data_IF_206081938949
#
_entry.id   IF_206081938949
#
_cell.length_a   1.000
_cell.length_b   1.000
_cell.length_c   1.000
_cell.angle_alpha   90.00
_cell.angle_beta   90.00
_cell.angle_gamma   90.00
#
_symmetry.space_group_name_H-M   'P 1'
#
loop_
_entity.id
_entity.type
_entity.pdbx_description
1 polymer ?
#
# COMPACT_ATOMS: atom_id res chain seq x y z
N UNK A 1 -30.55 -60.22 -49.14
CA UNK A 1 -31.80 -61.02 -48.18
C UNK A 1 -30.97 -61.52 -46.86
N UNK A 2 -31.67 -60.58 -46.00
CA UNK A 2 -32.02 -61.01 -44.75
C UNK A 2 -32.68 -59.80 -44.06
N UNK A 3 -33.75 -59.74 -43.33
CA UNK A 3 -34.52 -58.32 -42.68
C UNK A 3 -34.16 -58.40 -41.13
N UNK A 4 -34.68 -57.37 -40.86
CA UNK A 4 -34.39 -56.56 -39.41
C UNK A 4 -35.34 -56.58 -38.43
N UNK A 5 -34.78 -56.80 -37.29
CA UNK A 5 -36.13 -56.90 -36.41
C UNK A 5 -35.72 -56.80 -34.99
N UNK A 6 -36.62 -56.07 -34.05
CA UNK A 6 -36.11 -55.52 -33.21
C UNK A 6 -35.27 -54.64 -32.08
N UNK A 7 -35.49 -53.07 -31.72
CA UNK A 7 -35.55 -52.95 -30.33
C UNK A 7 -36.07 -51.43 -30.30
N UNK A 8 -37.70 -51.91 -30.11
CA UNK A 8 -38.67 -50.78 -29.57
C UNK A 8 -39.22 -51.16 -28.51
N UNK A 9 -39.40 -50.25 -27.56
CA UNK A 9 -39.67 -50.68 -25.79
C UNK A 9 -39.00 -50.35 -24.90
N UNK A 10 -38.04 -49.68 -24.64
CA UNK A 10 -37.68 -49.66 -23.27
C UNK A 10 -37.45 -48.00 -22.35
N UNK A 11 -38.52 -47.25 -23.04
CA UNK A 11 -38.47 -45.81 -22.93
C UNK A 11 -39.85 -45.10 -22.07
N UNK A 12 -40.38 -45.78 -20.84
CA UNK A 12 -41.65 -45.77 -20.62
C UNK A 12 -42.37 -45.99 -19.51
N UNK A 13 -41.37 -46.72 -19.22
CA UNK A 13 -41.35 -47.30 -17.64
C UNK A 13 -40.06 -47.01 -16.71
N UNK A 14 -39.51 -46.21 -16.81
CA UNK A 14 -38.58 -45.40 -15.45
C UNK A 14 -39.00 -44.07 -14.83
N UNK A 15 -40.35 -43.82 -15.62
CA UNK A 15 -40.43 -42.24 -15.27
C UNK A 15 -41.62 -42.26 -13.97
N UNK A 16 -42.13 -43.38 -13.46
CA UNK A 16 -42.87 -43.29 -12.23
C UNK A 16 -42.64 -44.01 -11.25
N UNK A 17 -41.07 -43.94 -10.72
CA UNK A 17 -40.43 -44.90 -9.51
C UNK A 17 -39.43 -44.03 -8.80
N UNK A 18 -39.12 -42.76 -9.26
CA UNK A 18 -38.39 -41.67 -8.84
C UNK A 18 -39.42 -40.45 -8.26
N UNK A 19 -40.30 -40.37 -7.66
CA UNK A 19 -40.92 -39.15 -7.11
C UNK A 19 -41.32 -39.62 -5.74
N UNK A 20 -40.91 -40.59 -5.08
CA UNK A 20 -40.42 -40.98 -3.45
C UNK A 20 -39.42 -40.73 -2.85
N UNK A 21 -38.49 -40.26 -3.41
CA UNK A 21 -37.15 -39.77 -2.25
C UNK A 21 -36.79 -39.01 -2.47
N UNK A 22 -37.28 -37.65 -2.83
CA UNK A 22 -36.72 -36.79 -2.66
C UNK A 22 -37.21 -35.70 -1.69
N UNK A 23 -37.81 -36.17 -0.37
CA UNK A 23 -38.82 -35.30 0.17
C UNK A 23 -38.06 -34.84 1.67
N UNK A 24 -36.69 -35.65 1.76
CA UNK A 24 -35.57 -35.50 3.17
C UNK A 24 -34.53 -34.46 2.72
N UNK A 25 -34.70 -33.25 2.38
CA UNK A 25 -33.03 -32.72 2.17
C UNK A 25 -33.92 -31.25 2.16
N UNK A 26 -34.33 -30.88 2.89
CA UNK A 26 -34.19 -29.07 3.13
C UNK A 26 -32.91 -28.54 3.80
N UNK A 27 -31.75 -28.15 2.51
CA UNK A 27 -30.36 -27.78 2.57
C UNK A 27 -31.12 -25.96 2.87
N UNK A 28 -31.29 -26.03 4.27
CA UNK A 28 -31.29 -24.56 4.57
C UNK A 28 -30.04 -23.92 3.90
N UNK A 29 -29.96 -23.10 2.80
CA UNK A 29 -29.08 -22.05 2.40
C UNK A 29 -28.87 -21.47 3.60
N UNK A 30 -27.84 -21.82 3.96
CA UNK A 30 -26.87 -20.59 5.44
C UNK A 30 -26.83 -19.50 4.65
N UNK A 31 -27.77 -18.64 4.54
CA UNK A 31 -26.93 -17.08 3.49
C UNK A 31 -25.78 -17.04 4.86
N UNK A 32 -24.62 -16.70 3.63
CA UNK A 32 -23.36 -16.63 4.11
C UNK A 32 -23.57 -15.06 5.02
N UNK A 33 -23.46 -15.19 6.44
CA UNK A 33 -23.14 -14.02 6.66
C UNK A 33 -22.17 -12.89 5.85
N UNK A 34 -22.64 -11.34 5.37
CA UNK A 34 -21.85 -10.87 4.66
C UNK A 34 -20.30 -10.74 5.71
N UNK A 35 -19.11 -10.85 5.23
CA UNK A 35 -18.34 -11.09 5.86
C UNK A 35 -17.45 -9.41 5.81
N UNK A 36 -17.94 -9.59 7.36
CA UNK A 36 -17.55 -8.22 7.90
C UNK A 36 -16.12 -7.91 7.16
N UNK A 37 -15.80 -6.86 6.30
CA UNK A 37 -14.43 -6.60 6.19
C UNK A 37 -13.66 -6.30 7.56
N UNK A 38 -13.01 -6.82 8.11
CA UNK A 38 -12.47 -6.39 9.10
C UNK A 38 -11.70 -5.34 9.01
N UNK A 39 -12.10 -3.97 10.08
CA UNK A 39 -11.00 -3.06 9.72
C UNK A 39 -9.96 -3.16 9.41
N UNK A 40 -8.78 -2.50 8.78
CA UNK A 40 -7.48 -2.89 8.83
C UNK A 40 -6.93 -2.58 10.11
N UNK A 41 -6.53 -3.84 10.73
CA UNK A 41 -5.20 -3.69 12.24
C UNK A 41 -4.27 -2.46 12.17
N UNK A 42 -4.25 -1.69 11.15
CA UNK A 42 -3.27 -0.59 11.20
C UNK A 42 -4.56 0.93 11.66
N UNK A 43 -6.04 0.38 11.47
CA UNK A 43 -6.20 1.79 11.97
C UNK A 43 -6.32 1.76 13.78
N UNK A 44 -6.22 0.76 14.40
CA UNK A 44 -5.81 0.63 15.74
C UNK A 44 -4.75 1.24 16.31
N UNK A 45 -3.83 1.63 15.26
CA UNK A 45 -2.32 2.60 15.97
C UNK A 45 -2.78 4.03 16.56
N UNK A 46 -3.24 4.77 16.13
CA UNK A 46 -3.84 5.97 16.80
C UNK A 46 -2.75 6.71 16.96
N UNK A 47 -1.89 6.93 15.49
CA UNK A 47 -0.75 8.00 15.57
C UNK A 47 -1.48 9.23 16.12
N UNK A 48 -0.05 9.77 16.52
CA UNK A 48 -0.05 11.56 16.56
C UNK A 48 -0.13 12.15 15.56
N UNK A 49 -1.20 13.32 15.85
CA UNK A 49 -1.44 13.95 14.68
C UNK A 49 -0.39 15.15 14.56
N UNK A 50 0.28 15.78 15.16
CA UNK A 50 0.72 16.90 15.81
C UNK A 50 2.09 16.40 16.77
N UNK A 51 2.83 17.30 16.88
CA UNK A 51 3.90 17.64 17.98
C UNK A 51 4.71 18.90 17.88
N UNK A 52 5.63 18.92 19.19
CA UNK A 52 6.10 20.51 19.35
C UNK A 52 7.17 20.70 18.48
N UNK A 53 7.82 19.46 17.86
CA UNK A 53 8.98 20.08 16.67
C UNK A 53 7.95 20.10 15.46
N UNK A 54 8.53 21.02 14.52
CA UNK A 54 8.64 20.63 13.11
C UNK A 54 8.55 18.76 12.26
N UNK A 55 7.36 19.37 11.14
CA UNK A 55 7.55 17.74 10.96
C UNK A 55 8.97 17.40 10.29
N UNK A 56 9.64 17.97 9.83
CA UNK A 56 10.83 18.33 9.36
C UNK A 56 12.13 19.22 9.69
N UNK A 57 13.19 19.13 10.81
CA UNK A 57 14.35 20.25 10.45
C UNK A 57 15.22 20.23 9.39
N UNK A 58 14.47 21.26 8.47
CA UNK A 58 15.53 21.69 7.47
C UNK A 58 16.40 22.83 7.85
N UNK A 59 17.29 23.01 7.23
CA UNK A 59 18.39 24.23 6.86
C UNK A 59 17.36 25.21 5.64
N UNK A 60 17.68 26.32 5.63
CA UNK A 60 17.45 27.68 4.38
C UNK A 60 17.53 26.92 3.13
N UNK A 61 16.62 26.59 1.85
CA UNK A 61 16.34 25.71 0.58
C UNK A 61 16.08 24.73 0.89
N UNK A 62 15.02 24.52 2.48
CA UNK A 62 14.75 23.00 2.39
C UNK A 62 15.48 22.12 2.08
N UNK A 63 16.61 21.77 2.39
CA UNK A 63 17.68 20.64 2.79
C UNK A 63 17.89 20.66 3.87
N UNK A 64 18.44 19.09 4.50
CA UNK A 64 19.21 18.89 5.52
C UNK A 64 20.31 19.40 5.88
N UNK A 65 20.45 19.85 7.17
CA UNK A 65 21.52 20.03 7.59
C UNK A 65 22.81 19.02 7.73
N UNK A 66 22.76 17.78 7.36
CA UNK A 66 23.48 17.02 7.85
C UNK A 66 24.56 16.80 6.28
N UNK A 67 24.73 16.03 5.98
CA UNK A 67 25.68 15.20 4.51
C UNK A 67 24.90 14.01 4.22
N UNK A 68 24.75 13.81 2.66
CA UNK A 68 23.97 13.02 2.27
C UNK A 68 24.74 11.50 2.33
N UNK A 69 24.24 10.52 3.03
CA UNK A 69 24.91 9.01 3.55
C UNK A 69 25.01 8.33 2.08
N UNK A 70 23.96 8.76 1.12
CA UNK A 70 24.05 8.20 -0.45
C UNK A 70 23.29 9.56 -1.92
N UNK A 71 24.26 9.28 -2.81
CA UNK A 71 23.61 10.03 -3.85
C UNK A 71 23.90 9.23 -5.15
N UNK A 72 22.69 9.20 -5.61
CA UNK A 72 22.36 9.40 -7.32
C UNK A 72 22.84 10.52 -8.28
N UNK A 73 22.48 10.61 -9.82
CA UNK A 73 22.62 11.32 -10.40
C UNK A 73 21.17 12.14 -10.17
N UNK A 74 19.96 11.44 -9.88
CA UNK A 74 18.85 11.97 -9.39
C UNK A 74 18.21 12.64 -8.05
N UNK A 75 18.30 11.98 -6.81
CA UNK A 75 18.27 11.91 -5.59
C UNK A 75 19.42 11.61 -4.79
N UNK A 76 19.41 12.61 -3.53
CA UNK A 76 20.54 12.45 -2.23
C UNK A 76 19.64 11.63 -1.36
N UNK A 77 19.80 10.98 -0.59
CA UNK A 77 19.42 10.50 0.40
C UNK A 77 20.35 10.74 1.62
N UNK A 78 19.33 10.86 2.89
CA UNK A 78 19.79 11.72 4.44
C UNK A 78 19.52 10.70 5.24
N UNK A 79 20.30 10.71 6.10
CA UNK A 79 19.41 9.66 7.54
C UNK A 79 17.95 10.46 7.77
N UNK A 80 17.19 9.96 8.27
CA UNK A 80 15.67 10.65 9.16
C UNK A 80 16.18 10.75 10.35
N UNK A 81 17.47 10.31 11.12
CA UNK A 81 17.60 10.27 12.16
C UNK A 81 17.77 12.27 12.10
N UNK A 82 17.40 12.96 13.45
CA UNK A 82 17.73 14.71 13.20
C UNK A 82 17.11 15.29 12.17
N UNK A 83 16.46 14.78 11.22
CA UNK A 83 15.41 15.28 9.81
C UNK A 83 14.15 15.72 10.16
N UNK A 84 13.69 13.75 10.20
CA UNK A 84 12.56 13.84 10.68
C UNK A 84 11.80 13.77 11.86
N UNK A 85 10.88 14.90 13.02
CA UNK A 85 10.19 14.64 13.67
C UNK A 85 10.01 13.07 14.09
N UNK A 86 10.22 12.82 15.16
CA UNK A 86 9.90 11.55 16.29
C UNK A 86 8.25 11.05 16.06
N UNK A 87 7.40 12.27 16.33
CA UNK A 87 5.83 11.88 16.06
C UNK A 87 5.61 12.33 14.85
N UNK A 88 6.34 12.67 13.84
CA UNK A 88 5.84 12.66 12.12
C UNK A 88 6.31 11.56 11.88
N UNK A 89 7.33 10.76 12.12
CA UNK A 89 7.86 9.59 11.81
C UNK A 89 6.57 8.59 11.89
N UNK A 90 6.48 8.71 13.40
CA UNK A 90 5.01 7.41 13.54
C UNK A 90 3.77 7.65 12.70
N UNK A 91 3.79 8.84 12.43
CA UNK A 91 2.37 9.17 12.10
C UNK A 91 2.91 8.56 10.15
N UNK A 92 3.46 9.12 9.71
CA UNK A 92 3.96 8.56 8.43
C UNK A 92 3.51 6.83 8.89
N UNK A 93 4.94 6.21 9.40
CA UNK A 93 5.03 4.94 9.48
C UNK A 93 3.54 4.22 9.66
N UNK A 94 2.66 5.01 10.61
CA UNK A 94 1.25 4.14 11.00
C UNK A 94 0.10 4.38 9.41
N UNK A 95 0.57 5.37 8.32
CA UNK A 95 -0.55 5.96 7.47
C UNK A 95 0.20 4.70 6.48
N UNK A 96 1.68 4.53 6.29
CA UNK A 96 1.98 3.41 5.37
C UNK A 96 1.44 1.82 5.65
N UNK A 97 1.81 1.66 7.23
CA UNK A 97 1.06 0.37 7.46
C UNK A 97 0.06 0.12 7.45
N UNK A 98 -0.88 1.39 7.35
CA UNK A 98 -2.60 0.97 6.63
C UNK A 98 -2.87 0.49 5.15
N UNK A 99 -1.96 2.06 4.73
CA UNK A 99 -1.84 0.82 3.15
C UNK A 99 -0.88 0.11 2.70
N UNK A 100 0.04 -0.27 3.00
CA UNK A 100 0.41 -1.96 3.23
C UNK A 100 -0.47 -3.08 3.32
N UNK A 101 -0.83 -2.49 4.94
CA UNK A 101 -2.52 -3.99 4.81
C UNK A 101 -3.22 -3.89 3.55
N UNK A 102 -3.87 -2.91 3.08
CA UNK A 102 -4.70 -3.14 2.16
C UNK A 102 -3.87 -3.59 0.80
N UNK A 103 -2.28 -3.27 0.69
CA UNK A 103 -1.76 -3.75 -0.36
C UNK A 103 -1.03 -5.18 -0.25
N UNK A 104 -1.54 -6.06 1.26
CA UNK A 104 -1.34 -7.21 1.30
C UNK A 104 0.53 -6.89 1.35
N UNK A 105 1.35 -5.79 1.99
CA UNK A 105 2.41 -5.54 1.21
C UNK A 105 3.05 -5.95 2.91
N UNK A 106 3.82 -6.40 3.46
CA UNK A 106 4.95 -6.15 4.92
C UNK A 106 4.60 -4.71 5.31
N UNK A 107 4.59 -4.85 6.71
CA UNK A 107 4.62 -3.67 7.92
C UNK A 107 6.20 -3.30 7.32
N UNK A 108 6.21 -1.80 8.15
CA UNK A 108 7.43 -1.19 8.37
C UNK A 108 7.38 -1.10 10.08
N UNK A 109 8.51 -0.66 10.58
CA UNK A 109 9.08 -0.21 11.85
C UNK A 109 9.17 1.24 11.83
N UNK A 110 9.79 1.85 10.99
CA UNK A 110 9.97 3.14 11.13
C UNK A 110 11.72 3.66 11.23
N UNK A 111 12.45 2.65 11.73
CA UNK A 111 13.58 2.16 12.21
C UNK A 111 14.69 2.20 10.59
N UNK A 112 14.13 1.60 9.53
CA UNK A 112 15.03 1.65 8.37
C UNK A 112 14.13 2.91 7.46
N UNK A 113 15.01 4.08 7.87
CA UNK A 113 13.98 5.04 7.17
C UNK A 113 15.49 6.06 6.23
N UNK A 114 14.97 6.67 5.10
CA UNK A 114 16.14 7.80 4.57
C UNK A 114 15.10 8.91 3.68
N UNK A 115 15.42 10.08 4.03
CA UNK A 115 14.91 10.82 3.31
C UNK A 115 15.33 11.66 2.67
N UNK A 116 14.81 11.58 0.92
CA UNK A 116 15.65 11.63 -0.02
C UNK A 116 14.98 13.29 -0.82
N UNK A 117 16.22 13.27 -1.58
CA UNK A 117 15.73 14.98 -2.28
C UNK A 117 16.16 15.20 -4.31
N UNK A 118 15.12 15.47 -4.49
CA UNK A 118 15.49 15.25 -6.09
C UNK A 118 16.77 16.64 -6.28
N UNK A 119 17.60 16.03 -7.27
CA UNK A 119 18.36 17.17 -7.50
C UNK A 119 17.70 17.76 -8.74
N UNK A 120 18.38 18.70 -9.72
CA UNK A 120 18.15 19.28 -10.66
C UNK A 120 18.01 18.32 -11.88
N UNK A 121 18.64 17.21 -11.57
CA UNK A 121 18.45 15.90 -13.22
C UNK A 121 17.25 14.97 -12.90
N UNK A 122 16.58 15.11 -11.51
CA UNK A 122 15.11 14.61 -10.77
C UNK A 122 14.11 15.46 -11.73
N UNK A 123 12.79 14.70 -11.80
CA UNK A 123 11.89 14.92 -12.57
C UNK A 123 11.04 16.14 -11.92
N UNK A 124 11.47 16.43 -10.83
CA UNK A 124 10.66 17.07 -9.82
C UNK A 124 12.25 17.54 -8.94
N UNK A 125 12.60 18.45 -9.22
CA UNK A 125 13.75 19.26 -8.12
C UNK A 125 13.04 19.44 -6.97
N UNK A 126 14.09 18.90 -6.25
CA UNK A 126 14.25 19.81 -4.49
C UNK A 126 12.64 18.88 -4.00
N UNK A 127 11.99 17.81 -4.24
CA UNK A 127 11.39 17.13 -3.99
C UNK A 127 11.66 16.30 -3.08
N UNK A 128 10.82 16.55 -1.57
CA UNK A 128 11.18 16.08 -0.62
C UNK A 128 10.44 14.90 0.16
N UNK A 129 11.03 13.34 -0.52
CA UNK A 129 10.28 12.04 -0.11
C UNK A 129 10.76 11.41 1.05
N UNK A 130 10.16 10.61 2.09
CA UNK A 130 10.56 9.84 3.01
C UNK A 130 10.19 8.40 2.67
N UNK A 131 11.23 7.38 2.75
CA UNK A 131 11.44 6.06 2.20
C UNK A 131 11.59 5.13 3.23
N UNK A 132 10.76 4.34 3.86
CA UNK A 132 10.62 3.38 4.78
C UNK A 132 10.85 1.86 4.19
N UNK A 133 11.89 1.09 4.89
CA UNK A 133 11.86 -0.16 4.20
C UNK A 133 11.94 -0.94 5.79
N UNK A 134 11.55 -2.59 5.52
CA UNK A 134 11.09 -3.35 6.30
C UNK A 134 12.33 -3.72 7.45
N UNK A 135 13.77 -3.09 6.98
CA UNK A 135 15.20 -3.03 7.70
C UNK A 135 16.08 -2.69 6.93
N UNK A 136 17.36 -2.53 8.00
CA UNK A 136 18.59 -1.79 7.53
C UNK A 136 19.02 -2.40 6.47
N UNK A 137 19.24 -3.66 5.85
CA UNK A 137 20.05 -4.83 4.94
C UNK A 137 18.89 -4.32 3.64
N UNK A 138 17.53 -3.95 3.98
CA UNK A 138 16.87 -3.84 2.04
C UNK A 138 17.45 -2.12 2.35
N UNK A 139 17.69 -1.27 2.96
CA UNK A 139 17.57 0.53 3.11
C UNK A 139 18.88 0.26 2.30
N UNK A 140 20.06 -0.40 2.82
CA UNK A 140 21.44 -0.22 2.15
C UNK A 140 21.13 -0.96 0.74
N UNK A 141 20.78 -2.31 1.02
CA UNK A 141 20.79 -2.66 -0.78
C UNK A 141 19.75 -1.68 -1.97
N UNK A 142 18.47 -1.15 -0.88
CA UNK A 142 18.38 -0.16 -2.32
C UNK A 142 19.49 0.89 -2.63
N UNK A 143 19.48 1.87 -1.59
CA UNK A 143 20.15 2.96 -1.95
C UNK A 143 21.66 2.90 -2.49
N UNK A 144 22.96 1.78 -2.17
CA UNK A 144 24.09 1.70 -2.66
C UNK A 144 24.04 1.32 -3.45
N UNK A 145 23.45 0.00 -3.86
CA UNK A 145 22.81 -0.64 -5.21
C UNK A 145 22.35 -0.65 -5.59
N UNK A 146 21.25 0.08 -5.40
CA UNK A 146 19.78 0.30 -6.80
C UNK A 146 18.82 -1.24 -6.65
N UNK A 147 19.01 -2.23 -5.80
CA UNK A 147 18.11 -2.98 -5.83
C UNK A 147 16.74 -2.85 -4.84
N UNK A 148 15.67 -2.24 -5.51
CA UNK A 148 14.81 -2.16 -4.92
C UNK A 148 13.52 -2.73 -5.02
N UNK A 149 13.30 -3.87 -5.00
CA UNK A 149 12.05 -4.11 -5.18
C UNK A 149 10.85 -4.29 -4.71
N UNK A 150 10.77 -3.59 -3.63
CA UNK A 150 9.50 -3.16 -2.78
C UNK A 150 10.00 -1.49 -2.86
N UNK A 151 8.73 -0.82 -3.30
CA UNK A 151 8.93 0.93 -2.84
C UNK A 151 8.14 1.30 -1.73
N UNK A 152 8.04 1.98 -0.49
CA UNK A 152 7.34 2.56 0.35
C UNK A 152 7.67 3.81 0.49
N UNK A 153 7.67 4.87 -0.11
CA UNK A 153 7.40 6.00 -0.07
C UNK A 153 6.63 6.84 0.16
N UNK A 154 6.76 7.88 1.06
CA UNK A 154 5.77 9.33 1.19
C UNK A 154 6.53 10.68 0.53
N UNK A 155 6.09 11.32 -0.55
CA UNK A 155 6.34 12.05 -1.12
C UNK A 155 5.73 13.46 -0.44
N UNK A 156 6.47 14.47 0.06
CA UNK A 156 5.69 15.33 0.71
C UNK A 156 5.31 16.66 0.03
N UNK A 157 4.13 17.28 -0.57
CA UNK A 157 3.61 18.33 -1.33
C UNK A 157 3.01 19.38 -0.70
N UNK A 158 3.56 20.53 -0.57
CA UNK A 158 3.27 21.80 -0.01
C UNK A 158 2.34 21.89 -0.95
N UNK A 159 1.17 22.55 -0.62
CA UNK A 159 0.13 23.52 -1.19
C UNK A 159 -0.16 24.39 -0.18
N UNK A 160 0.40 25.32 -1.11
CA UNK A 160 0.57 26.92 0.11
C UNK A 160 0.75 26.56 1.67
N UNK A 161 -0.08 27.03 2.07
CA UNK A 161 0.56 26.62 3.61
C UNK A 161 0.27 26.01 4.64
N UNK A 162 -0.44 24.61 3.60
CA UNK A 162 -0.06 23.17 4.14
C UNK A 162 0.40 21.82 3.47
N UNK A 163 0.49 20.92 4.35
CA UNK A 163 1.44 19.69 3.35
C UNK A 163 0.29 18.72 3.53
N UNK A 164 0.66 18.12 1.75
CA UNK A 164 0.10 16.69 1.77
C UNK A 164 0.85 15.60 1.80
N UNK A 165 0.39 14.57 1.74
CA UNK A 165 1.18 13.32 1.74
C UNK A 165 0.99 12.51 0.76
N UNK A 166 1.47 12.64 -0.38
CA UNK A 166 1.31 11.17 -1.23
C UNK A 166 2.22 9.80 -1.17
N UNK A 167 1.32 9.05 -1.10
CA UNK A 167 1.87 7.53 -0.87
C UNK A 167 2.47 6.93 -2.51
N UNK A 168 3.39 5.82 -2.15
CA UNK A 168 3.68 5.21 -3.28
C UNK A 168 4.20 3.78 -2.85
N UNK A 169 3.25 2.80 -2.83
CA UNK A 169 3.86 1.52 -2.35
C UNK A 169 3.64 1.15 -4.10
N UNK A 170 4.95 -0.03 -4.41
CA UNK A 170 5.40 -0.92 -5.38
C UNK A 170 5.70 -2.33 -4.58
N UNK A 171 5.47 -3.44 -5.51
CA UNK A 171 6.13 -4.86 -5.65
C UNK A 171 6.50 -5.09 -6.96
N UNK A 172 7.77 -4.88 -7.10
CA UNK A 172 7.80 -5.25 -8.44
C UNK A 172 7.90 -6.99 -8.60
N UNK A 173 7.73 -7.90 -7.94
CA UNK A 173 7.82 -9.17 -8.46
C UNK A 173 6.10 -9.70 -8.95
N UNK A 174 5.09 -8.76 -8.20
CA UNK A 174 3.81 -8.61 -7.87
C UNK A 174 3.26 -8.13 -9.57
N UNK A 175 4.22 -7.36 -9.34
CA UNK A 175 3.48 -5.86 -10.72
C UNK A 175 2.47 -5.12 -9.87
N UNK A 176 2.85 -4.90 -8.78
CA UNK A 176 1.74 -3.87 -7.79
C UNK A 176 2.28 -2.63 -7.94
N UNK A 177 1.79 -1.79 -7.57
CA UNK A 177 1.66 -0.50 -7.55
C UNK A 177 0.44 0.24 -6.64
N UNK A 178 0.39 0.83 -5.60
CA UNK A 178 -0.98 1.48 -4.78
C UNK A 178 -0.39 3.30 -4.65
N UNK A 179 -1.24 3.71 -5.09
CA UNK A 179 -0.73 4.93 -4.61
C UNK A 179 -2.34 5.82 -4.01
N UNK A 180 -2.15 6.52 -2.80
CA UNK A 180 -2.45 7.42 -2.04
C UNK A 180 -2.52 8.63 -1.55
N UNK A 181 -3.46 9.71 -1.54
CA UNK A 181 -3.10 10.78 -1.17
C UNK A 181 -3.66 10.86 0.16
N UNK A 182 -2.74 11.36 1.30
CA UNK A 182 -3.60 12.15 2.25
C UNK A 182 -3.79 13.53 2.59
N UNK A 183 -4.73 14.15 2.64
CA UNK A 183 -4.49 15.81 3.10
C UNK A 183 -4.25 16.44 4.46
N UNK A 184 -3.87 17.71 5.21
CA UNK A 184 -3.22 18.02 5.68
C UNK A 184 -4.30 17.67 6.98
N UNK A 185 -5.43 17.61 6.28
CA UNK A 185 -6.35 17.12 7.94
C UNK A 185 -6.72 15.85 7.69
N UNK A 186 -5.82 14.74 6.96
CA UNK A 186 -6.36 13.16 7.23
C UNK A 186 -6.92 12.71 6.57
N UNK A 187 -7.57 13.80 5.19
CA UNK A 187 -8.48 12.73 4.55
C UNK A 187 -7.88 12.20 3.35
N UNK A 188 -8.18 10.40 3.38
CA UNK A 188 -7.58 9.77 2.27
C UNK A 188 -8.36 9.81 1.11
N UNK A 189 -7.38 10.27 -0.17
CA UNK A 189 -7.74 9.45 -1.36
C UNK A 189 -6.96 8.51 -1.52
N UNK A 190 -7.60 7.47 -2.04
CA UNK A 190 -7.40 6.22 -2.48
C UNK A 190 -7.11 6.25 -4.09
N UNK A 191 -6.65 6.00 -4.72
CA UNK A 191 -5.47 5.66 -5.86
C UNK A 191 -5.50 6.58 -6.54
N UNK A 192 -4.48 7.33 -6.36
CA UNK A 192 -4.47 8.88 -6.95
C UNK A 192 -3.03 9.28 -5.78
N UNK A 193 -2.79 10.11 -6.32
CA UNK A 193 -1.33 11.06 -6.04
C UNK A 193 -1.99 12.57 -5.43
N UNK A 194 -1.04 13.27 -4.88
CA UNK A 194 -1.70 14.54 -4.01
C UNK A 194 -1.03 15.44 -5.21
N UNK A 195 -1.04 15.33 -6.09
CA UNK A 195 -0.53 16.31 -7.16
C UNK A 195 -2.29 16.67 -8.38
N UNK A 196 -2.97 15.91 -8.42
CA UNK A 196 -4.09 15.96 -9.01
C UNK A 196 -5.25 16.24 -7.70
N UNK A 197 -5.03 15.72 -6.34
CA UNK A 197 -5.79 16.50 -5.19
C UNK A 197 -6.17 18.06 -5.38
N UNK A 198 -7.04 18.67 -5.09
CA UNK A 198 -6.98 20.18 -4.88
C UNK A 198 -6.54 20.53 -3.45
#
# INVERSE_FOLDING_TARGET
MLQPMYFKSMFQKFCLSLCLLCVLGTSAFAQGKPSETLAPRAILARPPQSGNEPMLLLAPKNRPMTEPIAHTTKLEYFDCDGIVAPWFRELVVAEMNYFAELSELPFVKGDACVVSIGTTKSLTPGRISIHLYTNLQRLSACIRSEQCPVFRSVSLIPKDLVLYRSYFLSDMSRKLIAQHCVTDKGKLHSDTTCYTVP
#
